data_IF_584734876355
#
_entry.id   IF_584734876355
#
_cell.length_a   1.000
_cell.length_b   1.000
_cell.length_c   1.000
_cell.angle_alpha   90.00
_cell.angle_beta   90.00
_cell.angle_gamma   90.00
#
_symmetry.space_group_name_H-M   'P 1'
#
loop_
_entity.id
_entity.type
_entity.pdbx_description
1 polymer ?
#
# COMPACT_ATOMS: atom_id res chain seq x y z
N UNK A 1 -63.36 1.09 -15.37
CA UNK A 1 -62.54 2.43 -15.66
C UNK A 1 -62.25 2.57 -17.12
N UNK A 2 -61.43 3.69 -17.39
CA UNK A 2 -61.37 4.24 -18.86
C UNK A 2 -60.19 3.71 -18.85
N UNK A 3 -59.80 2.96 -20.31
CA UNK A 3 -58.62 2.28 -20.34
C UNK A 3 -57.74 3.72 -20.79
N UNK A 4 -56.63 3.83 -20.00
CA UNK A 4 -55.55 4.73 -20.40
C UNK A 4 -54.68 4.86 -21.81
N UNK A 5 -54.58 6.18 -22.13
CA UNK A 5 -54.57 6.24 -23.74
C UNK A 5 -52.72 6.79 -23.86
N UNK A 6 -52.09 6.75 -24.55
CA UNK A 6 -50.53 6.69 -24.81
C UNK A 6 -50.26 7.55 -24.70
N UNK A 7 -51.23 8.69 -24.90
CA UNK A 7 -50.56 10.34 -24.15
C UNK A 7 -50.75 10.19 -22.76
N UNK A 8 -51.85 9.73 -22.00
CA UNK A 8 -52.29 9.98 -20.84
C UNK A 8 -50.94 8.75 -19.85
N UNK A 9 -50.04 8.21 -20.41
CA UNK A 9 -49.11 7.50 -20.22
C UNK A 9 -47.81 7.94 -20.33
N UNK A 10 -47.42 8.89 -20.99
CA UNK A 10 -46.69 9.73 -21.45
C UNK A 10 -47.01 11.06 -20.47
N UNK A 11 -47.62 11.47 -20.18
CA UNK A 11 -47.55 12.66 -19.15
C UNK A 11 -47.55 12.05 -17.61
N UNK A 12 -47.70 10.51 -17.42
CA UNK A 12 -47.69 10.34 -16.31
C UNK A 12 -45.63 10.16 -15.80
N UNK A 13 -45.74 9.49 -16.76
CA UNK A 13 -43.83 9.27 -16.95
C UNK A 13 -43.39 10.85 -16.82
N UNK A 14 -43.57 11.63 -17.96
CA UNK A 14 -42.87 13.21 -17.36
C UNK A 14 -43.45 13.79 -16.02
N UNK A 15 -44.18 13.56 -15.41
CA UNK A 15 -44.26 13.63 -13.88
C UNK A 15 -43.67 13.24 -12.99
N UNK A 16 -42.85 11.64 -13.26
CA UNK A 16 -41.89 11.53 -12.52
C UNK A 16 -40.10 11.49 -12.79
N UNK A 17 -40.07 11.41 -13.99
CA UNK A 17 -38.83 11.91 -15.39
C UNK A 17 -38.45 12.96 -15.37
N UNK A 18 -39.02 14.19 -14.91
CA UNK A 18 -39.06 15.34 -15.01
C UNK A 18 -38.15 15.74 -16.47
N UNK A 19 -38.24 15.60 -17.54
CA UNK A 19 -38.12 16.03 -19.00
C UNK A 19 -36.88 15.43 -19.56
N UNK A 20 -36.51 14.05 -18.89
CA UNK A 20 -35.73 13.34 -19.16
C UNK A 20 -35.46 12.56 -20.08
N UNK A 21 -36.38 11.94 -20.72
CA UNK A 21 -36.78 11.46 -21.66
C UNK A 21 -37.53 11.84 -23.01
N UNK A 22 -37.06 11.37 -24.21
CA UNK A 22 -37.72 11.21 -25.65
C UNK A 22 -38.89 10.71 -25.85
N UNK A 23 -39.86 10.91 -26.56
CA UNK A 23 -41.28 9.81 -26.33
C UNK A 23 -42.42 9.61 -27.38
N UNK A 24 -41.26 10.38 -28.75
CA UNK A 24 -41.31 9.96 -30.10
C UNK A 24 -41.47 8.29 -30.57
N UNK A 25 -41.90 7.94 -29.95
CA UNK A 25 -41.97 6.11 -30.07
C UNK A 25 -42.77 5.01 -29.33
N UNK A 26 -43.32 5.94 -28.44
CA UNK A 26 -44.48 5.45 -27.30
C UNK A 26 -45.48 5.13 -27.75
N UNK A 27 -45.57 3.60 -27.61
CA UNK A 27 -47.45 3.25 -28.33
C UNK A 27 -47.44 2.24 -26.92
N UNK A 28 -48.66 2.75 -26.17
CA UNK A 28 -49.21 2.27 -25.12
C UNK A 28 -50.04 1.34 -25.11
N UNK A 29 -50.44 0.08 -24.39
CA UNK A 29 -50.89 -1.00 -24.54
C UNK A 29 -51.60 -1.29 -23.46
N UNK A 30 -51.13 -1.65 -22.45
CA UNK A 30 -51.02 -2.30 -20.87
C UNK A 30 -49.66 -1.58 -20.26
N UNK A 31 -49.81 -1.68 -18.87
CA UNK A 31 -48.86 -1.79 -17.70
C UNK A 31 -47.91 -2.65 -18.01
N UNK A 32 -47.79 -4.23 -18.84
CA UNK A 32 -46.95 -5.16 -18.83
C UNK A 32 -46.21 -4.90 -20.14
N UNK A 33 -46.87 -4.74 -21.15
CA UNK A 33 -46.37 -4.39 -22.12
C UNK A 33 -45.41 -3.12 -22.49
N UNK A 34 -44.02 -3.39 -23.19
CA UNK A 34 -42.49 -2.95 -23.26
C UNK A 34 -42.85 -1.61 -23.95
N UNK A 35 -42.46 -0.20 -23.72
CA UNK A 35 -42.46 0.57 -24.47
C UNK A 35 -41.32 1.22 -24.86
N UNK A 36 -41.42 1.81 -25.86
CA UNK A 36 -40.01 2.25 -26.09
C UNK A 36 -39.87 3.62 -26.06
N UNK A 37 -38.76 4.17 -24.88
CA UNK A 37 -38.33 5.62 -24.55
C UNK A 37 -37.31 5.44 -24.81
N UNK A 38 -36.68 6.89 -25.02
CA UNK A 38 -35.49 7.33 -25.78
C UNK A 38 -34.77 8.29 -24.63
N UNK A 39 -34.04 7.42 -24.08
CA UNK A 39 -32.58 8.29 -22.95
C UNK A 39 -31.73 9.77 -24.44
N UNK A 40 -31.95 10.78 -24.05
CA UNK A 40 -31.34 12.02 -24.82
C UNK A 40 -29.58 11.57 -25.02
N UNK A 41 -29.30 10.78 -24.00
CA UNK A 41 -27.77 10.57 -24.11
C UNK A 41 -27.75 9.21 -24.24
N UNK A 42 -28.58 8.03 -23.82
CA UNK A 42 -27.90 6.86 -24.20
C UNK A 42 -29.00 6.20 -25.05
N UNK A 43 -29.63 6.32 -26.04
CA UNK A 43 -30.56 6.40 -27.05
C UNK A 43 -31.52 5.45 -26.08
N UNK A 44 -32.00 4.84 -27.51
CA UNK A 44 -33.28 4.00 -27.60
C UNK A 44 -33.27 2.92 -25.98
N UNK A 45 -34.18 2.56 -25.37
CA UNK A 45 -34.56 1.66 -24.22
C UNK A 45 -36.00 1.24 -24.19
N UNK A 46 -36.04 -0.25 -24.16
CA UNK A 46 -37.72 -1.10 -23.66
C UNK A 46 -37.80 -1.24 -22.75
N UNK A 47 -38.61 -0.34 -21.93
CA UNK A 47 -38.90 -0.51 -20.80
C UNK A 47 -40.64 -0.72 -20.19
N UNK A 48 -41.17 -1.16 -19.22
CA UNK A 48 -42.71 -1.69 -19.13
C UNK A 48 -43.01 -0.17 -18.55
N UNK A 49 -44.78 0.03 -18.75
CA UNK A 49 -45.37 1.06 -17.86
C UNK A 49 -44.95 1.46 -16.98
N UNK A 50 -45.39 -0.08 -15.69
CA UNK A 50 -45.03 -0.77 -14.43
C UNK A 50 -43.78 0.03 -13.65
N UNK A 51 -42.82 -0.61 -14.52
CA UNK A 51 -41.22 -0.31 -14.02
C UNK A 51 -40.65 1.30 -13.78
N UNK A 52 -41.37 1.95 -15.26
CA UNK A 52 -41.11 3.35 -15.02
C UNK A 52 -42.08 4.12 -13.94
N UNK A 53 -43.62 4.00 -14.27
CA UNK A 53 -44.15 4.65 -13.42
C UNK A 53 -44.47 4.31 -11.39
N UNK A 54 -44.28 2.89 -11.14
CA UNK A 54 -44.57 2.11 -10.26
C UNK A 54 -42.84 2.48 -9.16
N UNK A 55 -41.71 2.02 -10.37
CA UNK A 55 -40.49 1.32 -9.74
C UNK A 55 -39.50 2.55 -9.83
N UNK A 56 -40.44 3.52 -10.76
CA UNK A 56 -39.48 4.45 -11.08
C UNK A 56 -38.11 4.17 -11.51
N UNK A 57 -37.98 3.51 -12.28
CA UNK A 57 -36.68 2.58 -13.63
C UNK A 57 -36.84 3.82 -14.32
N UNK A 58 -35.57 4.11 -14.96
CA UNK A 58 -35.51 4.56 -16.13
C UNK A 58 -34.39 4.06 -16.89
N UNK A 59 -33.34 4.68 -17.51
CA UNK A 59 -32.27 4.52 -18.38
C UNK A 59 -31.28 3.67 -17.45
N UNK A 60 -30.65 2.47 -17.59
CA UNK A 60 -30.04 1.32 -17.16
C UNK A 60 -28.39 2.05 -17.01
N UNK A 61 -28.45 2.85 -17.91
CA UNK A 61 -26.84 3.40 -17.95
C UNK A 61 -26.99 5.12 -17.13
N UNK A 62 -28.09 5.64 -17.23
CA UNK A 62 -27.92 6.67 -16.55
C UNK A 62 -27.95 6.04 -14.73
N UNK A 63 -28.82 5.17 -14.68
CA UNK A 63 -28.97 4.41 -13.09
C UNK A 63 -27.34 3.85 -12.78
N UNK A 64 -26.55 3.12 -13.45
CA UNK A 64 -25.28 3.08 -12.94
C UNK A 64 -24.53 3.97 -13.25
N UNK A 65 -24.33 4.86 -13.90
CA UNK A 65 -23.71 6.29 -13.62
C UNK A 65 -23.65 7.01 -12.67
N UNK A 66 -25.16 7.26 -12.15
CA UNK A 66 -25.40 8.17 -10.86
C UNK A 66 -24.95 6.55 -9.68
N UNK A 67 -25.12 5.05 -9.76
CA UNK A 67 -24.69 5.14 -9.16
C UNK A 67 -23.07 4.43 -8.75
N UNK A 68 -22.94 4.75 -9.68
CA UNK A 68 -21.14 4.69 -9.69
C UNK A 68 -20.44 6.09 -8.89
N UNK A 69 -21.09 7.75 -9.19
CA UNK A 69 -21.56 8.76 -8.80
C UNK A 69 -20.75 8.71 -7.16
N UNK A 70 -22.08 8.07 -6.32
CA UNK A 70 -22.56 7.49 -5.62
C UNK A 70 -21.31 6.75 -4.63
N UNK A 71 -20.43 6.21 -5.44
CA UNK A 71 -19.94 5.27 -4.98
C UNK A 71 -18.21 6.20 -4.78
N UNK A 72 -18.30 7.68 -5.19
CA UNK A 72 -16.93 8.69 -4.89
C UNK A 72 -17.26 8.86 -3.69
N UNK A 73 -18.19 9.06 -3.16
CA UNK A 73 -18.76 9.62 -2.07
C UNK A 73 -18.01 8.51 -0.59
N UNK A 74 -18.09 7.29 -0.64
CA UNK A 74 -16.88 6.50 0.25
C UNK A 74 -15.58 6.46 0.28
N UNK A 75 -14.85 6.81 -1.34
CA UNK A 75 -13.55 6.80 -1.52
C UNK A 75 -13.08 8.52 -0.81
N UNK A 76 -13.66 9.17 -1.54
CA UNK A 76 -13.36 10.91 -0.73
C UNK A 76 -13.56 11.16 0.87
N UNK A 77 -14.45 10.49 1.44
CA UNK A 77 -14.64 10.52 2.55
C UNK A 77 -13.74 9.74 3.42
N UNK A 78 -13.07 8.53 2.67
CA UNK A 78 -11.90 7.91 3.12
C UNK A 78 -10.76 8.80 2.85
N UNK A 79 -10.32 9.03 1.98
CA UNK A 79 -9.28 9.90 1.72
C UNK A 79 -9.14 11.49 2.62
N UNK A 80 -10.61 12.31 2.96
CA UNK A 80 -10.37 12.95 3.81
C UNK A 80 -10.41 12.83 5.34
N UNK A 81 -10.69 11.90 6.01
CA UNK A 81 -10.09 11.04 7.09
C UNK A 81 -8.75 10.73 7.12
N UNK A 82 -8.48 10.15 6.55
CA UNK A 82 -6.65 9.36 6.39
C UNK A 82 -5.83 11.07 5.95
N UNK A 83 -5.97 11.73 5.35
CA UNK A 83 -5.50 13.01 5.22
C UNK A 83 -5.34 13.44 6.76
N UNK A 84 -6.36 13.85 7.50
CA UNK A 84 -6.59 14.42 8.58
C UNK A 84 -5.63 14.04 9.74
N UNK A 85 -5.67 12.29 9.64
CA UNK A 85 -5.32 11.37 10.60
C UNK A 85 -4.02 11.70 10.56
N UNK A 86 -3.07 11.67 9.05
CA UNK A 86 -1.49 10.99 8.54
C UNK A 86 -1.00 12.57 8.04
N UNK A 87 -1.96 13.40 8.16
CA UNK A 87 -1.22 14.82 7.94
C UNK A 87 -0.93 15.11 6.30
N UNK A 88 -1.80 14.79 5.61
CA UNK A 88 -1.58 14.29 4.19
C UNK A 88 -0.44 13.56 3.45
N UNK A 89 0.46 12.79 4.54
CA UNK A 89 1.49 11.63 4.03
C UNK A 89 1.51 10.97 3.02
N UNK A 90 0.26 10.46 2.85
CA UNK A 90 0.21 8.84 1.91
C UNK A 90 -0.46 9.70 0.75
N UNK A 91 -0.47 8.90 -0.53
CA UNK A 91 -0.80 9.02 -1.29
C UNK A 91 -1.93 7.83 -1.91
N UNK A 92 -3.19 7.53 -2.52
CA UNK A 92 -4.68 6.95 -2.30
C UNK A 92 -4.64 6.96 -3.59
N UNK A 93 -3.81 7.27 -4.95
CA UNK A 93 -4.47 7.06 -6.40
C UNK A 93 -4.76 5.69 -6.48
N UNK A 94 -4.01 4.87 -6.22
CA UNK A 94 -3.88 3.47 -6.34
C UNK A 94 -4.90 2.60 -5.61
N UNK A 95 -5.76 3.23 -4.54
CA UNK A 95 -6.48 3.01 -3.46
C UNK A 95 -8.04 2.35 -4.33
N UNK A 96 -8.57 1.07 -4.45
CA UNK A 96 -9.42 0.77 -4.71
C UNK A 96 -10.83 0.41 -3.47
N UNK A 97 -11.28 1.35 -3.17
CA UNK A 97 -12.18 1.40 -2.11
C UNK A 97 -13.13 0.66 -2.19
N UNK A 98 -13.98 -0.56 -1.37
CA UNK A 98 -14.99 -1.35 -1.95
C UNK A 98 -15.83 -1.20 -0.26
N UNK A 99 -14.64 -1.73 0.82
CA UNK A 99 -15.35 -1.19 2.16
C UNK A 99 -13.98 -0.90 3.44
N UNK A 100 -14.57 -0.95 4.62
CA UNK A 100 -13.77 -0.61 5.29
C UNK A 100 -12.51 -2.06 6.21
N UNK A 101 -13.21 -2.87 5.62
CA UNK A 101 -12.52 -4.12 5.98
C UNK A 101 -11.36 -4.89 4.97
N UNK A 102 -11.48 -4.34 3.61
CA UNK A 102 -11.03 -5.05 1.91
C UNK A 102 -9.62 -4.15 1.97
N UNK A 103 -8.50 -4.76 2.05
CA UNK A 103 -6.84 -3.82 1.83
C UNK A 103 -7.04 -3.33 0.25
N UNK A 104 -6.76 -2.19 0.83
CA UNK A 104 -6.16 -1.31 -0.02
C UNK A 104 -4.59 -0.79 -0.49
N UNK A 105 -4.26 -0.42 -1.74
CA UNK A 105 -3.06 0.20 -1.77
C UNK A 105 -2.54 1.66 -1.50
N UNK A 106 -1.70 1.62 -0.75
CA UNK A 106 -1.70 3.03 0.04
C UNK A 106 0.10 3.21 -0.40
N UNK A 107 0.26 4.70 -1.25
CA UNK A 107 1.76 4.97 -1.35
C UNK A 107 2.28 5.34 -0.21
N UNK A 108 3.17 5.05 0.66
CA UNK A 108 4.40 5.98 1.14
C UNK A 108 5.16 6.94 0.43
N UNK A 109 5.63 7.81 0.98
CA UNK A 109 6.57 8.81 0.03
C UNK A 109 8.01 8.55 0.13
N UNK A 110 8.81 7.43 0.55
CA UNK A 110 9.59 6.68 1.31
C UNK A 110 10.00 5.14 0.88
N UNK A 111 8.67 4.47 1.07
CA UNK A 111 8.71 2.75 1.30
C UNK A 111 8.01 2.30 -0.09
N UNK A 112 7.24 3.15 -0.94
CA UNK A 112 6.34 2.96 -2.39
C UNK A 112 5.40 2.31 -1.13
N UNK A 113 4.85 1.46 -2.04
CA UNK A 113 3.33 1.04 -1.96
C UNK A 113 2.94 -0.06 -0.96
N UNK A 114 2.33 -0.06 -0.40
CA UNK A 114 1.85 -1.19 0.63
C UNK A 114 0.39 -1.18 1.26
N UNK A 115 -0.17 -2.89 1.39
CA UNK A 115 -1.22 -2.86 1.71
C UNK A 115 -1.83 -2.56 2.64
N UNK A 116 -2.93 -2.07 3.33
CA UNK A 116 -4.19 -2.49 4.59
C UNK A 116 -5.34 -1.78 3.95
N UNK A 117 -6.36 -2.08 5.07
CA UNK A 117 -7.51 -2.18 5.42
C UNK A 117 -7.97 -0.73 5.63
N UNK A 118 -8.65 0.28 5.46
CA UNK A 118 -9.44 1.67 5.65
C UNK A 118 -9.73 1.41 7.23
N UNK A 119 -10.26 0.84 7.57
CA UNK A 119 -10.49 0.35 8.98
C UNK A 119 -8.77 0.48 9.84
N UNK A 120 -8.00 -0.12 9.82
CA UNK A 120 -6.72 0.28 10.35
C UNK A 120 -5.86 1.38 9.83
N UNK A 121 -5.85 1.93 8.87
CA UNK A 121 -5.36 2.91 8.24
C UNK A 121 -6.00 4.73 8.93
N UNK A 122 -7.09 4.25 9.17
CA UNK A 122 -8.03 5.91 9.92
C UNK A 122 -8.45 5.17 11.54
N UNK A 123 -9.28 4.39 11.64
CA UNK A 123 -9.42 3.82 12.77
C UNK A 123 -8.60 3.63 14.16
N UNK A 124 -7.82 2.61 13.68
CA UNK A 124 -6.33 2.55 14.19
C UNK A 124 -5.04 3.48 13.85
N UNK A 125 -5.22 4.60 13.23
CA UNK A 125 -4.31 5.27 13.31
C UNK A 125 -2.65 4.38 12.80
N UNK A 126 -2.93 3.58 12.13
CA UNK A 126 -1.85 2.50 11.47
C UNK A 126 -1.46 2.94 10.06
N UNK A 127 -0.07 3.68 10.14
CA UNK A 127 0.45 4.22 8.37
C UNK A 127 1.44 2.75 7.95
N UNK A 128 2.30 3.35 7.19
CA UNK A 128 3.18 2.49 6.63
C UNK A 128 3.93 1.31 7.33
N UNK A 129 4.07 0.26 7.68
CA UNK A 129 5.13 -0.64 8.49
C UNK A 129 6.45 -0.27 8.59
N UNK A 130 6.98 0.01 7.63
CA UNK A 130 8.14 0.34 7.40
C UNK A 130 8.59 1.88 7.50
N UNK A 131 7.67 2.27 7.66
CA UNK A 131 8.00 3.74 8.84
C UNK A 131 7.91 3.49 10.04
N UNK A 132 7.34 2.74 10.53
CA UNK A 132 6.68 1.99 12.03
C UNK A 132 8.62 1.59 12.09
N UNK A 133 9.12 0.79 11.62
CA UNK A 133 10.08 0.09 11.41
C UNK A 133 11.67 0.77 11.73
N UNK A 134 11.86 2.06 10.77
CA UNK A 134 12.49 3.00 10.73
C UNK A 134 12.74 3.64 11.68
N UNK A 135 11.37 4.06 12.55
CA UNK A 135 11.64 4.96 13.56
C UNK A 135 12.15 4.08 14.73
N UNK A 136 12.01 2.51 15.04
CA UNK A 136 12.51 1.97 15.88
C UNK A 136 14.14 1.25 15.59
N UNK A 137 14.37 1.58 14.91
CA UNK A 137 16.23 1.60 14.52
C UNK A 137 16.61 2.76 14.69
N UNK A 138 16.39 4.01 14.68
CA UNK A 138 16.41 5.73 15.01
C UNK A 138 16.53 5.35 16.43
N UNK A 139 15.72 4.83 17.45
CA UNK A 139 16.16 4.80 18.77
C UNK A 139 16.86 4.01 19.35
N UNK A 140 17.96 3.08 18.46
CA UNK A 140 18.70 1.95 18.78
C UNK A 140 20.11 2.46 18.15
N UNK A 141 20.12 3.52 17.35
CA UNK A 141 21.38 4.05 16.93
C UNK A 141 21.39 3.98 15.59
N UNK A 142 20.52 3.42 15.01
CA UNK A 142 20.74 2.54 13.60
C UNK A 142 20.44 3.81 12.46
N UNK A 143 20.54 3.63 10.78
CA UNK A 143 19.90 4.37 9.91
C UNK A 143 18.98 3.41 9.66
N UNK A 144 18.24 4.77 8.84
CA UNK A 144 16.61 4.00 8.45
C UNK A 144 16.81 5.49 7.03
N UNK A 145 15.31 5.00 6.53
CA UNK A 145 15.63 5.96 5.32
C UNK A 145 14.53 7.12 5.30
N UNK A 146 14.03 7.33 6.65
CA UNK A 146 13.52 8.40 7.58
C UNK A 146 14.74 9.53 7.44
N UNK A 147 15.81 8.62 8.16
CA UNK A 147 17.05 9.36 8.68
C UNK A 147 17.90 10.05 7.37
N UNK A 148 17.90 9.03 5.82
CA UNK A 148 18.59 9.46 5.03
C UNK A 148 17.61 10.74 4.21
N UNK A 149 16.33 10.85 4.48
CA UNK A 149 15.69 11.42 3.96
C UNK A 149 15.79 12.93 4.15
N UNK A 150 15.74 13.20 5.83
CA UNK A 150 15.50 14.45 6.63
C UNK A 150 17.25 14.73 6.64
N UNK A 151 18.34 14.12 6.53
CA UNK A 151 20.04 14.28 6.20
C UNK A 151 20.39 13.93 4.63
N UNK A 152 19.99 14.89 3.58
CA UNK A 152 20.80 14.20 3.17
C UNK A 152 21.99 14.91 2.40
N UNK A 153 22.61 15.15 3.29
CA UNK A 153 24.35 15.14 3.41
C UNK A 153 25.13 13.94 3.65
N UNK A 154 24.24 13.46 4.79
CA UNK A 154 24.81 12.13 4.97
C UNK A 154 24.46 10.68 4.25
N UNK A 155 23.86 11.57 2.78
CA UNK A 155 24.07 9.73 1.66
C UNK A 155 25.29 10.09 1.16
N UNK A 156 26.05 11.04 1.15
CA UNK A 156 27.20 11.13 0.51
C UNK A 156 28.55 11.13 1.17
N UNK A 157 28.52 10.19 2.65
CA UNK A 157 29.70 10.53 3.24
C UNK A 157 29.82 9.09 3.26
N UNK A 158 31.35 9.01 3.37
CA UNK A 158 31.68 7.50 2.87
C UNK A 158 31.26 6.10 4.02
N UNK A 159 30.84 5.50 3.68
CA UNK A 159 30.39 4.23 4.39
C UNK A 159 30.87 3.04 4.22
N UNK A 160 30.97 2.29 5.02
CA UNK A 160 31.54 0.27 5.19
C UNK A 160 30.11 -0.15 5.41
N UNK A 161 29.84 -1.08 4.17
CA UNK A 161 29.51 -1.86 4.37
C UNK A 161 30.14 -3.47 4.46
N UNK A 162 29.78 -4.26 5.94
CA UNK A 162 30.45 -5.48 6.52
C UNK A 162 29.91 -6.97 6.76
N UNK A 163 30.65 -7.85 6.54
CA UNK A 163 29.87 -8.93 6.81
C UNK A 163 31.07 -9.55 7.75
N UNK A 164 30.43 -10.11 8.87
CA UNK A 164 31.20 -10.81 10.22
C UNK A 164 30.66 -12.22 9.82
N UNK A 165 31.58 -12.92 10.26
CA UNK A 165 30.81 -14.49 10.81
C UNK A 165 31.47 -14.23 12.81
N UNK A 166 30.10 -14.57 13.30
CA UNK A 166 29.78 -14.39 15.11
C UNK A 166 29.49 -15.60 15.56
N UNK A 167 30.95 -16.25 16.56
CA UNK A 167 30.73 -17.33 17.25
C UNK A 167 30.57 -17.29 18.71
N UNK A 168 29.74 -17.58 19.50
CA UNK A 168 29.15 -17.08 20.83
C UNK A 168 28.81 -18.34 21.54
N UNK A 169 29.83 -19.09 22.36
CA UNK A 169 29.45 -20.63 22.52
C UNK A 169 29.30 -21.26 21.66
N UNK A 170 28.18 -22.18 21.37
CA UNK A 170 28.20 -22.92 20.63
C UNK A 170 27.21 -22.17 19.33
N UNK A 171 27.13 -21.46 19.22
CA UNK A 171 26.19 -20.68 18.13
C UNK A 171 27.12 -20.04 17.42
N UNK A 172 27.28 -20.36 16.04
CA UNK A 172 27.88 -19.80 14.81
C UNK A 172 26.88 -19.19 13.66
N UNK A 173 27.07 -17.71 13.65
CA UNK A 173 26.38 -16.77 12.51
C UNK A 173 26.66 -16.01 11.97
N UNK A 174 26.37 -15.20 11.03
CA UNK A 174 26.83 -14.43 10.05
C UNK A 174 25.82 -12.70 10.37
N UNK A 175 26.95 -12.11 10.90
CA UNK A 175 26.14 -10.63 10.66
C UNK A 175 26.23 -9.70 9.29
N UNK A 176 25.10 -8.96 9.18
CA UNK A 176 25.47 -8.19 8.16
C UNK A 176 25.42 -6.84 8.83
N UNK A 177 25.99 -5.21 8.35
CA UNK A 177 26.03 -4.13 9.12
C UNK A 177 26.38 -3.05 8.42
N UNK A 178 26.24 -2.42 8.70
CA UNK A 178 27.18 -0.87 8.24
C UNK A 178 27.92 0.08 8.98
N UNK A 179 28.62 0.87 8.61
CA UNK A 179 29.02 1.94 9.39
C UNK A 179 29.72 3.30 8.70
N UNK A 180 29.67 4.64 9.04
CA UNK A 180 30.54 5.73 8.74
C UNK A 180 31.55 5.51 9.71
N UNK A 181 32.27 4.95 10.41
CA UNK A 181 33.41 4.72 10.99
C UNK A 181 34.34 3.54 10.71
N UNK A 182 34.99 3.13 11.67
CA UNK A 182 35.52 1.58 11.29
C UNK A 182 34.51 0.51 11.93
N UNK A 183 34.98 -0.86 10.86
CA UNK A 183 34.35 -1.75 11.23
C UNK A 183 34.85 -2.75 13.05
N UNK A 184 36.05 -2.31 13.12
CA UNK A 184 36.70 -2.39 14.61
C UNK A 184 36.11 -1.65 15.37
N UNK A 185 35.80 -0.57 15.30
CA UNK A 185 35.04 0.37 16.60
C UNK A 185 33.44 0.16 16.67
N UNK A 186 32.96 -1.11 15.47
CA UNK A 186 31.70 -1.45 15.89
C UNK A 186 31.27 -2.54 16.92
N UNK A 187 32.45 -3.32 17.34
CA UNK A 187 32.36 -4.68 18.20
C UNK A 187 33.49 -4.82 19.51
N UNK A 188 34.34 -3.17 19.15
CA UNK A 188 34.89 -3.00 20.52
C UNK A 188 34.05 -2.80 21.58
N UNK A 189 32.82 -2.42 21.44
CA UNK A 189 31.60 -2.31 22.36
C UNK A 189 31.03 -4.00 23.24
N UNK A 190 31.06 -3.12 24.43
CA UNK A 190 30.73 -3.78 25.68
C UNK A 190 29.91 -5.32 25.42
N UNK A 191 29.18 -5.31 24.40
CA UNK A 191 28.35 -6.40 24.42
C UNK A 191 28.85 -7.54 23.73
N UNK A 192 30.23 -7.29 22.99
CA UNK A 192 30.63 -8.19 21.86
C UNK A 192 31.75 -8.92 22.28
N UNK A 193 31.82 -8.21 23.91
CA UNK A 193 33.36 -8.39 24.83
C UNK A 193 33.71 -9.94 24.72
N UNK A 194 32.95 -10.61 24.70
CA UNK A 194 32.83 -12.75 24.90
C UNK A 194 32.55 -13.30 23.51
N UNK A 195 32.47 -12.95 22.50
CA UNK A 195 32.33 -13.41 21.12
C UNK A 195 33.58 -13.27 20.48
N UNK A 196 33.50 -14.64 19.44
CA UNK A 196 34.86 -14.23 18.61
C UNK A 196 34.30 -14.19 17.64
N UNK A 197 34.74 -13.16 16.91
CA UNK A 197 34.53 -12.22 15.85
C UNK A 197 35.36 -12.12 14.74
N UNK A 198 35.15 -12.55 13.10
CA UNK A 198 35.78 -12.51 12.27
C UNK A 198 35.22 -11.82 10.90
N UNK A 199 36.11 -10.55 10.66
CA UNK A 199 35.23 -9.97 9.66
C UNK A 199 35.85 -11.08 8.09
N UNK A 200 34.11 -11.33 7.49
CA UNK A 200 34.55 -11.76 6.00
C UNK A 200 34.44 -11.47 5.03
N UNK A 201 34.18 -9.98 5.02
CA UNK A 201 33.99 -9.05 3.58
C UNK A 201 33.80 -7.56 3.96
N UNK A 202 34.54 -6.65 3.33
CA UNK A 202 33.61 -5.24 3.96
C UNK A 202 34.25 -4.55 2.47
N UNK A 203 33.20 -3.90 2.11
CA UNK A 203 33.26 -3.03 0.92
C UNK A 203 33.20 -1.20 1.40
N UNK A 204 33.54 -0.34 1.11
CA UNK A 204 33.77 1.13 0.98
C UNK A 204 32.82 1.59 -0.34
N UNK A 205 31.77 2.42 0.67
CA UNK A 205 30.50 3.15 -0.75
C UNK A 205 30.34 4.59 -0.33
N UNK A 206 29.39 4.75 -0.39
CA UNK A 206 28.60 5.79 -0.04
C UNK A 206 27.42 5.14 1.67
N UNK A 207 27.54 5.88 2.35
CA UNK A 207 26.09 5.60 3.42
C UNK A 207 25.41 5.28 3.08
N UNK A 208 24.54 5.78 2.53
CA UNK A 208 23.37 5.26 1.68
C UNK A 208 23.30 4.20 0.31
N UNK A 209 24.45 3.72 -0.09
CA UNK A 209 24.34 2.99 -1.07
C UNK A 209 24.74 1.42 -0.28
N UNK A 210 25.65 2.11 0.95
CA UNK A 210 26.25 0.87 2.13
C UNK A 210 24.73 0.03 2.98
N UNK A 211 23.30 1.37 3.23
CA UNK A 211 22.11 1.22 3.53
C UNK A 211 21.46 0.22 2.68
N UNK A 212 21.24 0.89 1.38
CA UNK A 212 20.56 0.40 0.65
C UNK A 212 20.62 -0.81 0.40
N UNK A 213 22.27 -1.70 0.15
CA UNK A 213 22.55 -2.83 -0.07
C UNK A 213 22.53 -3.46 1.09
N UNK A 214 22.77 -3.32 2.33
CA UNK A 214 21.93 -4.13 3.56
C UNK A 214 20.83 -4.52 3.93
N UNK A 215 19.92 -3.56 3.04
CA UNK A 215 18.33 -3.71 3.30
C UNK A 215 18.22 -4.48 2.37
N UNK A 216 18.48 -4.89 0.80
CA UNK A 216 18.49 -5.96 0.25
C UNK A 216 18.96 -6.93 0.88
N UNK A 217 20.06 -6.98 0.73
CA UNK A 217 20.90 -8.50 1.31
C UNK A 217 19.67 -9.07 2.37
N UNK A 218 19.74 -8.45 3.56
CA UNK A 218 18.64 -8.66 4.48
C UNK A 218 17.34 -9.28 4.15
N UNK A 219 16.42 -8.65 2.98
CA UNK A 219 15.15 -8.88 2.64
C UNK A 219 15.39 -10.20 1.79
N UNK A 220 16.77 -10.28 1.15
CA UNK A 220 16.99 -11.26 0.38
C UNK A 220 17.53 -12.89 0.82
N UNK A 221 18.42 -12.54 1.84
CA UNK A 221 18.59 -13.39 2.67
C UNK A 221 17.88 -13.80 3.85
N UNK A 222 16.54 -13.43 4.20
CA UNK A 222 15.22 -13.78 5.13
C UNK A 222 15.06 -15.25 5.51
N UNK A 223 15.12 -16.21 4.72
CA UNK A 223 14.77 -17.58 4.75
C UNK A 223 15.54 -17.74 5.53
N UNK A 224 16.99 -17.41 5.79
CA UNK A 224 18.18 -17.75 6.33
C UNK A 224 18.70 -17.08 7.79
N UNK A 225 17.26 -16.50 8.44
CA UNK A 225 17.27 -15.33 9.51
C UNK A 225 18.03 -16.34 10.49
N UNK A 226 18.15 -15.92 11.40
CA UNK A 226 19.05 -16.28 12.76
C UNK A 226 19.04 -15.70 13.63
N UNK A 227 18.20 -16.11 14.72
CA UNK A 227 18.03 -14.98 15.85
C UNK A 227 18.96 -15.90 17.25
N UNK A 228 20.42 -15.12 17.41
CA UNK A 228 20.86 -15.24 18.49
C UNK A 228 20.00 -15.16 19.94
N UNK A 229 20.68 -16.65 20.99
CA UNK A 229 20.38 -16.74 22.57
C UNK A 229 20.45 -14.98 23.04
N UNK A 230 21.34 -14.68 23.18
CA UNK A 230 21.91 -13.29 23.81
C UNK A 230 21.43 -12.38 22.56
N UNK A 231 20.76 -11.08 23.18
CA UNK A 231 20.53 -10.22 22.39
C UNK A 231 21.46 -9.29 22.49
N UNK A 232 21.75 -8.29 21.39
CA UNK A 232 22.95 -7.79 21.29
C UNK A 232 22.26 -6.31 20.11
N UNK A 233 22.98 -4.94 20.09
CA UNK A 233 22.83 -3.76 19.05
C UNK A 233 22.81 -4.62 17.14
N UNK A 234 22.02 -4.40 16.97
CA UNK A 234 22.03 -5.43 15.41
C UNK A 234 21.42 -6.94 15.50
N UNK A 235 21.18 -7.65 16.92
CA UNK A 235 20.89 -8.85 16.66
C UNK A 235 19.77 -9.58 15.68
N UNK A 236 18.97 -8.79 14.82
CA UNK A 236 17.73 -8.82 13.87
C UNK A 236 18.61 -9.05 13.03
N UNK A 237 19.78 -8.48 12.37
CA UNK A 237 20.20 -8.63 11.16
C UNK A 237 21.27 -9.94 10.72
N UNK A 238 21.37 -11.07 11.93
CA UNK A 238 21.98 -12.21 11.67
C UNK A 238 21.60 -13.15 10.83
N UNK A 239 21.96 -14.23 10.02
CA UNK A 239 21.78 -15.33 9.60
C UNK A 239 22.68 -16.45 9.82
N UNK A 240 21.86 -17.41 9.35
CA UNK A 240 22.40 -18.79 9.53
C UNK A 240 24.14 -18.71 8.60
N UNK A 241 25.31 -19.67 9.36
CA UNK A 241 26.28 -19.61 8.75
C UNK A 241 26.28 -21.03 8.05
N UNK A 242 25.79 -20.78 7.49
CA UNK A 242 26.30 -21.49 5.96
C UNK A 242 26.29 -21.58 4.63
N UNK A 243 27.29 -22.53 3.61
CA UNK A 243 28.44 -22.02 2.67
C UNK A 243 27.37 -21.66 1.82
N UNK A 244 26.11 -21.46 1.22
CA UNK A 244 25.49 -20.72 0.43
C UNK A 244 25.53 -19.36 0.77
N UNK A 245 24.97 -18.88 1.82
CA UNK A 245 24.93 -18.03 2.32
C UNK A 245 26.62 -16.76 2.56
N UNK A 246 27.31 -17.62 2.53
CA UNK A 246 28.41 -17.01 2.61
C UNK A 246 29.14 -16.73 1.15
N UNK A 247 28.90 -17.92 -0.14
CA UNK A 247 29.21 -17.47 -1.19
C UNK A 247 28.52 -16.32 -1.73
N UNK A 248 27.09 -16.31 -1.48
CA UNK A 248 26.52 -15.20 -1.84
C UNK A 248 26.58 -13.84 -1.64
N UNK A 249 27.16 -13.81 -0.16
CA UNK A 249 27.61 -12.40 0.09
C UNK A 249 28.76 -12.12 -0.54
N UNK A 250 29.74 -12.68 -0.54
CA UNK A 250 31.12 -12.57 -1.13
C UNK A 250 31.11 -12.29 -2.27
N UNK A 251 30.45 -12.96 -3.47
CA UNK A 251 29.64 -12.23 -4.89
C UNK A 251 29.54 -11.25 -4.72
N UNK A 252 28.97 -10.23 -4.00
CA UNK A 252 28.09 -9.08 -3.76
C UNK A 252 29.16 -8.17 -3.25
N UNK A 253 30.00 -8.50 -3.06
CA UNK A 253 31.61 -7.93 -2.22
C UNK A 253 32.64 -8.01 -3.71
N UNK A 254 32.25 -8.57 -4.58
CA UNK A 254 33.34 -9.08 -5.55
C UNK A 254 34.76 -9.48 -4.77
N UNK A 255 34.42 -10.55 -4.49
CA UNK A 255 35.57 -11.71 -3.79
C UNK A 255 35.61 -13.25 -4.15
#
# INVERSE_FOLDING_TARGET
MAKRTTEQCIEEIRTIHSDSLEYSKVIYKNLDTKIILICPIHGEFKISPRAVLQQHQGCKTCGRERASTSRRVPIEKFINQANNIHNNKYDYTKAQYVNNTTKIIISCPIHGDFLQTPDAHVNQHRGCPDCKRDKLKQNGGGYSHEYFKNHIDQQYVPGILYVMSITNGNEKFIKIGITANSVQHRYNRGEYKNMEINTLCEKTMTLFEAFKLEQSLIEELKPYKFFPNSKFSGYTECLQHKPEVVVRLQEVFQL
#
